data_IF_909922712167
#
_entry.id   IF_909922712167
#
_cell.length_a   1.000
_cell.length_b   1.000
_cell.length_c   1.000
_cell.angle_alpha   90.00
_cell.angle_beta   90.00
_cell.angle_gamma   90.00
#
_symmetry.space_group_name_H-M   'P 1'
#
loop_
_entity.id
_entity.type
_entity.pdbx_description
1 polymer ?
#
# COMPACT_ATOMS: atom_id res chain seq x y z
N UNK A 1 -73.61 -95.26 -15.05
CA UNK A 1 -73.05 -94.66 -16.21
C UNK A 1 -71.80 -93.62 -15.90
N UNK A 2 -71.19 -93.77 -16.74
CA UNK A 2 -69.74 -93.18 -16.34
C UNK A 2 -68.76 -92.29 -17.42
N UNK A 3 -69.46 -90.74 -16.96
CA UNK A 3 -69.37 -89.40 -18.06
C UNK A 3 -67.55 -89.32 -17.90
N UNK A 4 -67.08 -90.03 -18.65
CA UNK A 4 -65.29 -89.63 -19.14
C UNK A 4 -65.18 -88.07 -19.64
N UNK A 5 -64.60 -86.91 -18.35
CA UNK A 5 -64.39 -85.78 -19.12
C UNK A 5 -63.14 -85.82 -19.61
N UNK A 6 -63.22 -85.24 -20.86
CA UNK A 6 -62.14 -84.64 -22.21
C UNK A 6 -61.30 -83.69 -21.91
N UNK A 7 -60.51 -83.47 -21.36
CA UNK A 7 -59.20 -82.21 -21.09
C UNK A 7 -58.15 -82.29 -21.99
N UNK A 8 -59.04 -81.58 -23.01
CA UNK A 8 -58.23 -81.28 -24.04
C UNK A 8 -56.97 -80.46 -23.53
N UNK A 9 -55.99 -80.58 -23.39
CA UNK A 9 -54.56 -79.83 -23.19
C UNK A 9 -53.72 -79.10 -24.11
N UNK A 10 -53.74 -77.79 -24.67
CA UNK A 10 -53.67 -76.84 -26.10
C UNK A 10 -51.83 -77.53 -25.94
N UNK A 11 -51.67 -78.33 -27.56
CA UNK A 11 -50.67 -78.44 -27.37
C UNK A 11 -49.66 -77.66 -27.60
N UNK A 12 -48.82 -77.62 -26.66
CA UNK A 12 -47.20 -76.49 -26.45
C UNK A 12 -46.45 -77.14 -27.55
N UNK A 13 -46.69 -76.57 -28.65
CA UNK A 13 -45.74 -76.75 -29.76
C UNK A 13 -43.83 -76.02 -29.15
N UNK A 14 -43.58 -76.77 -28.87
CA UNK A 14 -42.06 -77.06 -28.38
C UNK A 14 -41.18 -76.02 -29.69
N UNK A 15 -40.38 -75.07 -29.22
CA UNK A 15 -39.49 -74.11 -29.50
C UNK A 15 -38.88 -75.26 -30.48
N UNK A 16 -38.21 -75.68 -31.62
CA UNK A 16 -37.30 -76.25 -32.74
C UNK A 16 -36.05 -76.06 -31.72
N UNK A 17 -34.97 -76.80 -31.66
CA UNK A 17 -33.87 -76.93 -30.99
C UNK A 17 -32.81 -75.80 -31.87
N UNK A 18 -33.21 -75.59 -32.92
CA UNK A 18 -32.30 -74.38 -34.29
C UNK A 18 -33.18 -72.86 -33.60
N UNK A 19 -34.10 -73.07 -32.77
CA UNK A 19 -34.58 -71.66 -32.76
C UNK A 19 -33.99 -71.19 -31.52
N UNK A 20 -33.92 -72.31 -30.27
CA UNK A 20 -33.03 -72.10 -29.07
C UNK A 20 -31.72 -72.09 -28.89
N UNK A 21 -31.21 -72.71 -30.01
CA UNK A 21 -29.66 -72.74 -30.40
C UNK A 21 -29.15 -71.06 -31.08
N UNK A 22 -30.07 -70.82 -31.92
CA UNK A 22 -30.15 -68.89 -32.27
C UNK A 22 -30.20 -68.00 -30.94
N UNK A 23 -30.89 -68.49 -30.23
CA UNK A 23 -31.72 -67.21 -28.93
C UNK A 23 -30.22 -67.68 -28.10
N UNK A 24 -29.61 -69.16 -27.86
CA UNK A 24 -28.54 -68.29 -26.92
C UNK A 24 -27.54 -67.95 -27.85
N UNK A 25 -27.08 -68.10 -28.92
CA UNK A 25 -26.33 -67.20 -29.67
C UNK A 25 -26.29 -65.44 -29.72
N UNK A 26 -27.47 -65.33 -29.99
CA UNK A 26 -27.93 -63.65 -29.82
C UNK A 26 -27.46 -63.53 -28.27
N UNK A 27 -27.56 -64.08 -27.83
CA UNK A 27 -27.84 -63.58 -26.36
C UNK A 27 -26.33 -63.71 -25.96
N UNK A 28 -25.26 -64.47 -26.05
CA UNK A 28 -24.06 -64.74 -26.17
C UNK A 28 -23.32 -63.20 -26.90
N UNK A 29 -23.81 -62.79 -27.88
CA UNK A 29 -23.06 -61.54 -29.33
C UNK A 29 -23.87 -60.62 -27.96
N UNK A 30 -24.90 -60.37 -27.49
CA UNK A 30 -25.35 -58.79 -26.77
C UNK A 30 -24.96 -58.89 -25.39
N UNK A 31 -24.43 -59.72 -24.43
CA UNK A 31 -24.07 -60.06 -23.69
C UNK A 31 -22.30 -59.29 -23.74
N UNK A 32 -21.56 -59.71 -24.99
CA UNK A 32 -20.32 -60.21 -25.57
C UNK A 32 -19.99 -58.58 -26.01
N UNK A 33 -21.04 -57.73 -25.96
CA UNK A 33 -21.22 -56.29 -26.90
C UNK A 33 -21.30 -55.46 -26.03
N UNK A 34 -22.25 -55.63 -24.87
CA UNK A 34 -22.97 -55.32 -23.41
C UNK A 34 -20.97 -54.84 -22.70
N UNK A 35 -20.43 -56.10 -22.45
CA UNK A 35 -19.20 -56.11 -21.77
C UNK A 35 -18.19 -55.06 -22.77
N UNK A 36 -17.83 -55.33 -24.01
CA UNK A 36 -16.77 -54.52 -24.53
C UNK A 36 -17.43 -53.24 -24.06
N UNK A 37 -18.83 -52.51 -24.22
CA UNK A 37 -18.65 -50.71 -24.47
C UNK A 37 -18.50 -50.87 -22.40
N UNK A 38 -18.93 -51.20 -22.11
CA UNK A 38 -18.48 -51.35 -20.39
C UNK A 38 -16.78 -51.27 -20.14
N UNK A 39 -16.06 -52.14 -20.60
CA UNK A 39 -14.72 -52.01 -20.65
C UNK A 39 -13.87 -50.66 -21.33
N UNK A 40 -14.53 -50.52 -22.31
CA UNK A 40 -14.22 -48.93 -22.82
C UNK A 40 -14.47 -47.70 -22.37
N UNK A 41 -15.74 -48.08 -21.37
CA UNK A 41 -16.07 -46.90 -20.92
C UNK A 41 -15.19 -46.81 -19.15
N UNK A 42 -14.70 -48.69 -18.53
CA UNK A 42 -13.64 -48.26 -18.02
C UNK A 42 -12.50 -47.73 -17.65
N UNK A 43 -11.58 -47.76 -19.69
CA UNK A 43 -10.67 -47.32 -19.83
C UNK A 43 -10.77 -45.80 -19.81
N UNK A 44 -11.86 -44.91 -20.58
CA UNK A 44 -12.09 -43.44 -20.41
C UNK A 44 -12.07 -43.12 -19.07
N UNK A 45 -12.67 -43.15 -18.24
CA UNK A 45 -12.89 -42.91 -16.66
C UNK A 45 -10.98 -43.46 -15.73
N UNK A 46 -10.33 -44.09 -16.69
CA UNK A 46 -9.09 -44.26 -15.95
C UNK A 46 -8.25 -43.16 -16.30
N UNK A 47 -8.31 -43.32 -18.17
CA UNK A 47 -7.65 -42.35 -18.60
C UNK A 47 -7.34 -40.53 -18.05
N UNK A 48 -9.17 -40.34 -17.42
CA UNK A 48 -9.53 -38.97 -16.81
C UNK A 48 -9.35 -38.82 -15.76
N UNK A 49 -9.53 -40.12 -15.20
CA UNK A 49 -9.16 -39.96 -13.17
C UNK A 49 -6.98 -39.64 -13.28
N UNK A 50 -6.37 -40.62 -13.95
CA UNK A 50 -5.18 -40.03 -14.51
C UNK A 50 -4.31 -38.29 -14.79
N UNK A 51 -5.61 -38.02 -15.63
CA UNK A 51 -5.69 -36.23 -15.96
C UNK A 51 -5.61 -35.61 -14.59
N UNK A 52 -6.97 -35.80 -14.09
CA UNK A 52 -7.10 -35.01 -12.64
C UNK A 52 -6.42 -35.47 -11.99
N UNK A 53 -5.62 -36.37 -11.47
CA UNK A 53 -4.30 -36.36 -10.52
C UNK A 53 -3.21 -35.95 -11.22
N UNK A 54 -2.83 -35.83 -12.42
CA UNK A 54 -2.04 -34.95 -12.96
C UNK A 54 -1.90 -33.43 -12.52
N UNK A 55 -3.47 -32.69 -12.92
CA UNK A 55 -3.50 -31.47 -12.98
C UNK A 55 -3.58 -31.31 -11.45
N UNK A 56 -4.35 -31.66 -10.31
CA UNK A 56 -4.30 -31.42 -8.58
C UNK A 56 -2.61 -32.19 -8.44
N UNK A 57 -1.70 -33.11 -8.78
CA UNK A 57 -0.20 -32.35 -8.28
C UNK A 57 0.27 -31.07 -8.88
N UNK A 58 -0.25 -30.56 -10.34
CA UNK A 58 0.98 -29.51 -10.73
C UNK A 58 -0.26 -28.40 -9.89
N UNK A 59 -1.45 -28.45 -9.62
CA UNK A 59 -2.07 -27.25 -8.92
C UNK A 59 -0.84 -26.80 -7.28
N UNK A 60 -1.01 -28.12 -6.50
CA UNK A 60 -0.33 -28.28 -5.45
C UNK A 60 0.95 -27.84 -5.30
N UNK A 61 1.81 -28.48 -6.49
CA UNK A 61 3.18 -27.35 -6.51
C UNK A 61 3.04 -26.05 -6.84
N UNK A 62 2.23 -25.72 -7.18
CA UNK A 62 2.53 -23.95 -7.97
C UNK A 62 1.50 -22.99 -6.35
N UNK A 63 0.63 -24.09 -6.10
CA UNK A 63 0.23 -23.20 -4.84
C UNK A 63 1.36 -23.50 -3.53
N UNK A 64 2.23 -24.52 -3.42
CA UNK A 64 3.89 -24.46 -2.91
C UNK A 64 4.42 -23.27 -3.22
N UNK A 65 4.94 -22.84 -3.98
CA UNK A 65 5.77 -21.62 -4.87
C UNK A 65 4.99 -20.71 -4.26
N UNK A 66 3.78 -20.77 -4.12
CA UNK A 66 2.84 -18.98 -4.29
C UNK A 66 2.85 -19.16 -2.65
N UNK A 67 3.00 -19.89 -1.55
CA UNK A 67 3.17 -19.49 -0.51
C UNK A 67 4.44 -19.39 -0.31
N UNK A 68 5.43 -20.07 -0.86
CA UNK A 68 7.23 -19.55 -0.41
C UNK A 68 7.38 -17.66 -1.07
N UNK A 69 6.86 -17.78 -1.98
CA UNK A 69 7.08 -16.49 -2.25
C UNK A 69 6.53 -15.43 -1.68
N UNK A 70 5.07 -15.90 -1.27
CA UNK A 70 4.53 -14.68 -0.26
C UNK A 70 5.06 -14.52 1.07
N UNK A 71 5.21 -15.69 1.83
CA UNK A 71 6.46 -15.49 3.04
C UNK A 71 7.65 -14.89 2.38
N UNK A 72 8.58 -15.03 1.47
CA UNK A 72 9.60 -14.14 1.25
C UNK A 72 9.05 -12.85 1.01
N UNK A 73 8.18 -11.98 0.54
CA UNK A 73 7.83 -11.23 0.07
C UNK A 73 7.14 -10.27 1.40
N UNK A 74 6.88 -10.83 2.30
CA UNK A 74 5.94 -10.46 3.65
C UNK A 74 7.31 -10.00 4.41
N UNK A 75 8.83 -10.86 5.09
CA UNK A 75 9.95 -11.08 5.11
C UNK A 75 11.22 -9.54 4.74
N UNK A 76 10.38 -9.95 3.97
CA UNK A 76 11.62 -8.64 2.63
C UNK A 76 10.54 -7.15 2.92
N UNK A 77 9.24 -7.07 3.11
CA UNK A 77 8.59 -5.74 3.99
C UNK A 77 8.70 -5.35 5.21
N UNK A 78 8.93 -6.57 5.90
CA UNK A 78 9.00 -6.69 7.32
C UNK A 78 10.85 -5.56 7.36
N UNK A 79 11.49 -6.18 6.96
CA UNK A 79 12.69 -5.37 6.91
C UNK A 79 12.82 -4.23 6.62
N UNK A 80 12.35 -3.90 5.45
CA UNK A 80 11.84 -2.44 4.79
C UNK A 80 11.27 -1.45 6.38
N UNK A 81 10.04 -1.68 6.71
CA UNK A 81 9.97 -1.16 7.49
C UNK A 81 10.90 -1.28 8.91
N UNK A 82 11.60 -1.71 9.26
CA UNK A 82 12.34 -1.72 10.06
C UNK A 82 13.57 -0.51 9.73
N UNK A 83 14.20 -0.35 8.45
CA UNK A 83 14.75 0.66 7.83
C UNK A 83 14.35 1.74 7.64
N UNK A 84 12.77 2.05 7.37
CA UNK A 84 11.98 3.22 7.47
C UNK A 84 12.10 3.61 8.48
N UNK A 85 11.89 2.78 9.57
CA UNK A 85 12.27 3.70 11.02
C UNK A 85 13.87 4.11 11.35
N UNK A 86 14.50 3.14 11.32
CA UNK A 86 15.77 3.60 11.43
C UNK A 86 16.24 4.93 10.90
N UNK A 87 16.02 5.22 9.50
CA UNK A 87 15.90 6.42 8.93
C UNK A 87 15.45 7.62 9.69
N UNK A 88 13.92 7.40 9.97
CA UNK A 88 13.45 8.41 10.64
C UNK A 88 13.88 8.70 11.83
N UNK A 89 14.36 8.13 12.65
CA UNK A 89 15.03 8.45 13.95
C UNK A 89 16.50 9.29 13.36
N UNK A 90 16.88 8.64 12.44
CA UNK A 90 18.40 9.20 11.72
C UNK A 90 18.22 10.63 11.61
N UNK A 91 17.07 10.69 10.73
CA UNK A 91 16.53 12.58 10.70
C UNK A 91 16.01 13.35 11.66
N UNK A 92 15.77 12.43 12.97
CA UNK A 92 15.14 13.05 13.87
C UNK A 92 16.63 13.52 14.95
N UNK A 93 17.24 12.77 14.84
CA UNK A 93 18.82 13.06 15.64
C UNK A 93 19.60 13.91 14.73
N UNK A 94 19.41 14.04 13.14
CA UNK A 94 20.40 15.03 12.14
C UNK A 94 19.23 17.08 12.56
N UNK A 95 18.33 16.69 12.89
CA UNK A 95 17.07 17.64 12.64
C UNK A 95 17.65 18.28 14.41
N UNK A 96 17.42 17.46 15.65
CA UNK A 96 18.15 18.27 16.55
C UNK A 96 19.38 18.73 16.52
N UNK A 97 20.68 17.67 16.03
CA UNK A 97 21.84 18.67 16.01
C UNK A 97 21.57 19.99 15.14
N UNK A 98 21.15 20.11 13.78
CA UNK A 98 20.87 20.87 13.07
C UNK A 98 20.40 22.00 14.34
N UNK A 99 19.08 21.68 15.14
CA UNK A 99 18.73 22.65 16.03
C UNK A 99 19.28 23.23 16.93
N UNK A 100 20.21 22.17 17.97
CA UNK A 100 21.28 22.43 18.73
C UNK A 100 22.43 23.71 18.05
N UNK A 101 23.03 23.61 17.06
CA UNK A 101 23.90 24.82 16.29
C UNK A 101 22.90 26.02 15.83
N UNK A 102 22.02 25.73 15.57
CA UNK A 102 20.89 27.02 15.32
C UNK A 102 20.88 28.05 16.21
N UNK A 103 20.58 27.30 17.65
CA UNK A 103 19.99 27.96 18.78
C UNK A 103 21.27 29.10 18.99
N UNK A 104 22.65 28.78 18.68
CA UNK A 104 23.77 29.72 18.46
C UNK A 104 23.34 30.98 17.20
N UNK A 105 22.68 31.99 17.82
CA UNK A 105 23.18 32.84 16.83
C UNK A 105 24.20 33.20 16.42
N UNK A 106 25.55 33.56 15.27
CA UNK A 106 26.26 34.63 15.18
C UNK A 106 26.21 35.65 16.13
N UNK A 107 27.34 36.54 16.27
CA UNK A 107 27.35 37.85 17.22
C UNK A 107 26.99 38.89 15.69
N UNK A 108 25.52 39.70 16.62
CA UNK A 108 25.28 40.69 15.99
C UNK A 108 26.43 41.53 14.96
N UNK A 109 26.88 41.29 13.92
CA UNK A 109 27.90 41.76 13.23
C UNK A 109 27.17 43.12 11.75
N UNK A 110 27.59 43.77 11.03
CA UNK A 110 27.43 44.10 9.47
C UNK A 110 27.37 43.02 8.86
N UNK A 111 27.65 41.83 8.82
CA UNK A 111 27.32 40.94 7.99
C UNK A 111 26.22 39.64 8.49
N UNK A 112 25.80 39.96 9.98
CA UNK A 112 25.41 39.00 10.54
C UNK A 112 23.79 40.24 11.45
N UNK A 113 23.23 40.65 10.54
CA UNK A 113 22.08 41.78 11.08
C UNK A 113 20.55 41.00 10.82
N UNK A 114 19.23 42.00 11.20
CA UNK A 114 17.90 41.06 10.64
C UNK A 114 17.71 40.26 9.56
N UNK A 115 18.19 40.52 8.95
CA UNK A 115 17.57 39.27 7.94
C UNK A 115 18.37 38.25 7.74
N UNK A 116 19.52 38.23 7.70
CA UNK A 116 20.34 37.10 8.07
C UNK A 116 19.62 36.33 9.84
N UNK A 117 19.82 37.16 10.07
CA UNK A 117 18.51 36.33 11.66
C UNK A 117 17.19 35.79 11.42
N UNK A 118 16.49 36.79 10.78
CA UNK A 118 15.04 36.27 10.05
C UNK A 118 15.17 35.36 9.31
N UNK A 119 16.17 35.25 8.83
CA UNK A 119 16.71 33.73 7.88
C UNK A 119 16.94 32.88 8.36
N UNK A 120 17.67 32.87 9.48
CA UNK A 120 18.44 31.75 10.29
C UNK A 120 17.18 31.43 11.08
N UNK A 121 15.91 31.98 11.64
CA UNK A 121 14.74 31.64 12.34
C UNK A 121 13.88 30.92 11.71
N UNK A 122 13.43 31.90 10.35
CA UNK A 122 12.85 30.90 9.65
C UNK A 122 13.10 29.48 9.07
N UNK A 123 14.44 29.66 9.17
CA UNK A 123 14.72 27.84 8.42
C UNK A 123 14.72 27.15 10.27
N UNK A 124 15.05 27.46 11.47
CA UNK A 124 15.00 26.64 12.39
C UNK A 124 13.16 26.02 12.56
N UNK A 125 12.91 27.28 12.77
CA UNK A 125 11.05 27.02 13.37
C UNK A 125 10.52 26.11 12.16
N UNK A 126 10.83 26.35 10.60
CA UNK A 126 10.06 25.75 9.96
C UNK A 126 10.73 24.52 9.62
N UNK A 127 12.16 24.00 10.06
CA UNK A 127 12.54 22.57 10.60
C UNK A 127 11.42 21.63 11.93
N UNK A 128 12.05 22.45 12.53
CA UNK A 128 10.57 22.07 13.16
C UNK A 128 8.92 22.02 13.34
N UNK A 129 8.63 21.79 11.95
CA UNK A 129 7.09 22.34 11.52
C UNK A 129 6.09 22.92 11.95
N UNK A 130 7.01 24.17 12.48
CA UNK A 130 6.19 25.02 12.86
C UNK A 130 5.61 26.06 11.46
N UNK A 131 4.09 26.47 11.67
CA UNK A 131 3.89 28.15 10.26
C UNK A 131 5.11 28.83 10.52
N UNK A 132 5.59 29.43 9.86
CA UNK A 132 6.33 30.54 9.92
C UNK A 132 5.84 32.09 8.83
N UNK A 133 5.49 32.89 9.01
CA UNK A 133 5.61 34.09 8.41
C UNK A 133 6.92 35.02 8.32
N UNK A 134 7.02 35.53 7.43
CA UNK A 134 8.29 36.60 7.29
C UNK A 134 7.73 38.06 7.53
N UNK A 135 8.06 38.81 8.40
CA UNK A 135 7.66 40.19 8.38
C UNK A 135 8.68 41.14 8.39
N UNK A 136 8.31 41.83 7.41
CA UNK A 136 9.01 43.45 7.25
C UNK A 136 7.89 44.72 7.62
N UNK A 137 8.83 45.38 8.47
CA UNK A 137 8.26 46.17 9.15
C UNK A 137 9.55 47.57 9.68
N UNK A 138 8.63 48.26 10.46
CA UNK A 138 9.84 49.77 10.83
C UNK A 138 9.83 49.57 12.47
N UNK A 139 11.01 49.75 12.82
CA UNK A 139 11.00 49.56 14.26
C UNK A 139 10.81 51.12 15.16
N UNK A 140 11.33 51.77 14.17
CA UNK A 140 11.04 53.63 14.43
C UNK A 140 9.72 54.14 13.98
N UNK A 141 8.99 53.90 13.59
CA UNK A 141 7.60 54.54 13.12
C UNK A 141 6.40 53.34 13.18
N UNK A 142 5.54 54.42 13.57
CA UNK A 142 3.94 53.86 13.27
C UNK A 142 3.00 54.62 12.50
N UNK A 143 2.80 53.60 11.93
CA UNK A 143 1.47 53.37 10.28
C UNK A 143 2.41 53.63 8.91
N UNK A 144 3.53 52.92 9.07
CA UNK A 144 4.50 52.85 7.86
C UNK A 144 3.98 52.52 6.56
N UNK A 145 4.27 52.65 5.39
CA UNK A 145 4.34 52.32 4.20
C UNK A 145 5.32 51.14 3.96
N UNK A 146 5.09 50.11 3.12
CA UNK A 146 6.03 48.92 2.94
C UNK A 146 7.52 49.45 2.49
N UNK A 147 7.26 50.61 1.83
CA UNK A 147 8.81 50.36 0.96
C UNK A 147 9.80 51.66 2.40
N UNK A 148 9.00 51.98 3.23
CA UNK A 148 9.87 52.31 4.98
C UNK A 148 10.26 51.26 5.67
N UNK A 149 9.82 50.18 5.39
CA UNK A 149 10.59 48.86 6.58
C UNK A 149 12.02 48.95 6.20
N UNK A 150 12.39 49.24 7.24
CA UNK A 150 13.74 48.95 7.78
C UNK A 150 14.28 48.11 8.41
N UNK A 151 13.38 46.99 8.80
CA UNK A 151 13.33 45.78 9.66
C UNK A 151 12.75 44.61 9.42
N UNK A 152 13.39 43.22 9.72
CA UNK A 152 12.94 41.89 9.29
C UNK A 152 12.71 41.10 10.38
N UNK A 153 11.66 40.45 10.39
CA UNK A 153 11.52 39.27 11.88
C UNK A 153 10.79 37.88 11.41
N UNK A 154 10.65 37.15 12.51
CA UNK A 154 9.50 36.27 11.99
C UNK A 154 8.50 36.39 12.84
N UNK A 155 7.16 35.71 12.18
CA UNK A 155 5.90 35.22 13.05
C UNK A 155 5.96 33.72 13.02
N UNK A 156 5.79 32.92 14.51
CA UNK A 156 5.74 32.13 14.63
C UNK A 156 4.31 31.49 14.44
N UNK A 157 3.32 30.78 14.56
CA UNK A 157 1.72 29.80 15.15
C UNK A 157 2.50 28.65 16.25
N UNK A 158 2.22 29.08 17.32
CA UNK A 158 2.47 28.39 18.11
C UNK A 158 1.33 27.11 17.71
N UNK A 159 0.52 26.83 17.37
CA UNK A 159 -0.75 26.45 17.42
C UNK A 159 -2.15 26.32 17.88
N UNK A 160 -2.11 27.21 18.99
CA UNK A 160 -3.16 28.07 20.09
C UNK A 160 -3.86 29.09 19.63
N UNK A 161 -3.42 29.72 18.33
CA UNK A 161 -3.72 30.82 17.55
C UNK A 161 -2.88 31.79 18.00
N UNK A 162 -1.81 31.80 18.45
CA UNK A 162 -0.86 32.75 18.77
C UNK A 162 0.02 32.99 18.10
N UNK A 163 0.41 34.02 17.16
CA UNK A 163 1.63 34.35 16.37
C UNK A 163 2.37 35.29 17.57
N UNK A 164 3.55 34.49 17.64
CA UNK A 164 4.66 34.43 18.42
C UNK A 164 6.19 35.81 17.63
N UNK A 165 6.40 36.46 17.87
CA UNK A 165 7.34 37.59 17.35
C UNK A 165 8.56 37.22 17.56
N UNK A 166 9.40 36.69 16.62
CA UNK A 166 11.03 36.30 17.19
C UNK A 166 12.10 37.60 16.20
N UNK A 167 12.77 38.01 17.15
CA UNK A 167 13.48 39.31 16.56
C UNK A 167 14.99 39.01 16.83
N UNK A 168 15.95 39.25 16.06
CA UNK A 168 17.39 38.56 16.46
C UNK A 168 17.78 37.63 17.66
N UNK A 169 16.72 36.71 17.46
CA UNK A 169 16.94 35.08 18.21
C UNK A 169 16.20 35.06 19.12
N UNK A 170 15.27 36.29 19.70
CA UNK A 170 14.43 36.58 21.19
C UNK A 170 12.95 36.41 20.89
N UNK A 171 12.33 36.51 21.61
CA UNK A 171 10.59 36.73 21.71
C UNK A 171 10.66 38.25 21.99
N UNK A 172 9.92 38.92 21.35
CA UNK A 172 9.70 40.55 21.06
C UNK A 172 8.55 40.28 21.13
N UNK A 173 7.46 41.27 22.09
CA UNK A 173 6.32 40.78 21.83
C UNK A 173 5.84 42.58 22.82
N UNK A 174 6.30 43.49 21.98
CA UNK A 174 6.42 44.92 21.66
C UNK A 174 4.89 45.01 20.67
N UNK A 175 4.42 46.09 20.43
CA UNK A 175 3.37 46.75 19.94
C UNK A 175 4.04 46.63 18.13
N UNK A 176 5.15 46.47 17.69
CA UNK A 176 5.64 47.20 16.92
C UNK A 176 6.05 45.98 16.02
N UNK A 177 6.49 44.80 16.37
CA UNK A 177 7.03 43.47 16.31
C UNK A 177 4.95 42.48 16.15
N UNK A 178 3.92 43.42 16.02
CA UNK A 178 2.94 42.66 16.15
C UNK A 178 2.22 43.19 14.95
N UNK A 179 3.11 44.44 14.21
CA UNK A 179 2.85 44.82 12.75
C UNK A 179 3.41 45.00 11.75
N UNK A 180 3.25 44.41 10.53
CA UNK A 180 4.62 44.21 9.57
C UNK A 180 3.56 44.14 8.37
N UNK A 181 4.78 43.79 7.06
CA UNK A 181 4.17 43.20 5.85
C UNK A 181 4.67 41.66 5.72
N UNK A 182 3.99 40.31 5.75
CA UNK A 182 4.44 39.50 5.40
C UNK A 182 5.03 39.63 3.60
N UNK A 183 6.29 39.15 3.98
CA UNK A 183 7.21 38.99 2.66
C UNK A 183 7.27 37.79 2.04
N UNK A 184 8.37 37.31 0.64
CA UNK A 184 7.97 35.78 0.34
C UNK A 184 9.88 36.21 1.36
N UNK A 185 9.95 34.44 1.47
CA UNK A 185 11.31 34.09 1.12
C UNK A 185 12.39 34.42 0.24
N UNK A 186 11.61 34.13 -0.94
CA UNK A 186 12.89 34.83 -1.95
C UNK A 186 12.98 36.27 -1.70
N UNK A 187 12.42 37.33 -1.42
CA UNK A 187 12.64 38.21 -1.17
C UNK A 187 13.79 38.64 0.00
N UNK A 188 13.46 38.16 1.33
CA UNK A 188 14.41 37.59 2.56
C UNK A 188 15.80 37.15 2.09
N UNK A 189 15.43 36.40 1.59
CA UNK A 189 17.25 35.93 1.03
C UNK A 189 17.79 36.41 -0.62
N UNK A 190 17.20 37.55 -0.89
CA UNK A 190 17.91 38.85 -1.60
C UNK A 190 18.63 39.81 -0.80
N UNK A 191 18.09 40.09 0.32
CA UNK A 191 18.76 40.77 1.23
C UNK A 191 19.61 40.47 2.11
N UNK A 192 19.75 39.26 2.21
CA UNK A 192 20.54 38.79 3.09
C UNK A 192 21.97 37.89 2.56
N UNK A 193 21.74 37.87 0.69
CA UNK A 193 22.98 37.54 0.27
C UNK A 193 23.52 38.79 -0.34
N UNK A 194 22.60 40.08 -0.12
CA UNK A 194 23.27 41.41 -0.44
C UNK A 194 24.45 41.74 0.64
N UNK A 195 24.35 41.65 1.57
CA UNK A 195 25.42 42.02 2.63
C UNK A 195 26.87 41.02 3.03
N UNK A 196 26.69 40.08 1.81
CA UNK A 196 27.95 39.23 2.19
C UNK A 196 28.59 39.38 1.06
#
# INVERSE_FOLDING_TARGET
MNFKSENNLPNKKGLSKAVITLITSITAIVILVAGIGLLTTIEQLKSENVKLMNKNVELTEKLSETKIKLKKTSYNLAEAKISLTSAKYKLEEATFELGEDMLTLPELSRKFDCDDSALHMYLYFTSLGYDVSIVAGNLDLDNETFYQCDHVWVWVDDGIKRELSYDLGRLDNDEQHSFGYIISYRDLLKEALRDQ
#
